data_IF_354739906972
#
_entry.id   IF_354739906972
#
_cell.length_a   1.000
_cell.length_b   1.000
_cell.length_c   1.000
_cell.angle_alpha   90.00
_cell.angle_beta   90.00
_cell.angle_gamma   90.00
#
_symmetry.space_group_name_H-M   'P 1'
#
loop_
_entity.id
_entity.type
_entity.pdbx_description
1 polymer ?
#
# COMPACT_ATOMS: atom_id res chain seq x y z
N UNK A 1 2.05 -43.44 -30.49
CA UNK A 1 2.67 -43.43 -29.11
C UNK A 1 1.67 -41.97 -28.94
N UNK A 2 2.27 -40.82 -29.95
CA UNK A 2 1.86 -39.50 -29.78
C UNK A 2 0.43 -39.65 -29.87
N UNK A 3 -0.32 -40.88 -30.49
CA UNK A 3 -1.76 -40.70 -30.61
C UNK A 3 -2.17 -40.53 -29.48
N UNK A 4 -1.48 -41.68 -28.11
CA UNK A 4 -1.92 -42.14 -27.19
C UNK A 4 -1.86 -41.01 -26.01
N UNK A 5 -1.05 -40.52 -26.44
CA UNK A 5 -0.50 -39.39 -25.18
C UNK A 5 -1.71 -38.30 -25.37
N UNK A 6 -2.25 -37.93 -26.52
CA UNK A 6 -3.03 -37.19 -27.20
C UNK A 6 -4.22 -37.59 -26.71
N UNK A 7 -5.02 -38.95 -26.39
CA UNK A 7 -6.27 -38.96 -26.64
C UNK A 7 -6.36 -38.92 -24.79
N UNK A 8 -4.91 -39.52 -23.72
CA UNK A 8 -5.03 -39.00 -22.79
C UNK A 8 -5.24 -37.73 -22.39
N UNK A 9 -4.74 -36.90 -22.63
CA UNK A 9 -5.01 -35.52 -22.32
C UNK A 9 -6.31 -35.38 -22.72
N UNK A 10 -6.69 -35.41 -24.29
CA UNK A 10 -8.03 -35.03 -24.47
C UNK A 10 -9.21 -35.66 -23.01
N UNK A 11 -9.02 -36.92 -23.32
CA UNK A 11 -10.00 -37.45 -22.00
C UNK A 11 -9.98 -36.49 -20.66
N UNK A 12 -8.32 -36.18 -20.01
CA UNK A 12 -8.36 -35.64 -18.94
C UNK A 12 -9.08 -33.97 -18.88
N UNK A 13 -8.94 -33.70 -20.61
CA UNK A 13 -9.54 -32.09 -20.59
C UNK A 13 -11.11 -32.29 -20.82
N UNK A 14 -11.63 -33.29 -21.01
CA UNK A 14 -12.76 -33.53 -21.18
C UNK A 14 -13.78 -34.01 -19.92
N UNK A 15 -12.57 -33.86 -18.55
CA UNK A 15 -13.51 -34.53 -17.53
C UNK A 15 -13.32 -33.08 -16.59
N UNK A 16 -14.17 -32.36 -16.33
CA UNK A 16 -14.72 -31.15 -15.66
C UNK A 16 -13.53 -31.35 -14.15
N UNK A 17 -13.65 -32.07 -13.26
CA UNK A 17 -13.61 -32.41 -12.56
C UNK A 17 -12.14 -32.60 -12.51
N UNK A 18 -11.11 -33.56 -13.04
CA UNK A 18 -10.51 -33.95 -13.54
C UNK A 18 -8.96 -32.58 -13.41
N UNK A 19 -9.97 -31.59 -14.23
CA UNK A 19 -9.59 -30.77 -14.64
C UNK A 19 -9.46 -29.24 -13.09
N UNK A 20 -10.26 -29.16 -12.72
CA UNK A 20 -10.21 -28.42 -11.47
C UNK A 20 -9.79 -28.93 -10.75
N UNK A 21 -9.42 -30.40 -10.21
CA UNK A 21 -8.81 -30.65 -9.31
C UNK A 21 -6.98 -30.38 -9.58
N UNK A 22 -6.57 -30.34 -10.69
CA UNK A 22 -4.99 -30.11 -11.19
C UNK A 22 -4.82 -28.50 -10.84
N UNK A 23 -5.82 -28.07 -11.23
CA UNK A 23 -5.84 -25.95 -10.83
C UNK A 23 -5.57 -26.00 -8.73
N UNK A 24 -6.10 -27.06 -8.25
CA UNK A 24 -6.49 -26.48 -6.71
C UNK A 24 -5.49 -26.22 -6.59
N UNK A 25 -4.09 -26.86 -6.30
CA UNK A 25 -2.81 -26.48 -5.88
C UNK A 25 -2.30 -25.61 -6.04
N UNK A 26 -2.35 -24.94 -7.65
CA UNK A 26 -2.03 -23.83 -7.97
C UNK A 26 -3.36 -22.56 -7.54
N UNK A 27 -4.14 -22.56 -7.29
CA UNK A 27 -5.50 -21.62 -6.78
C UNK A 27 -4.98 -21.67 -5.33
N UNK A 28 -4.30 -22.56 -4.54
CA UNK A 28 -4.26 -22.72 -3.13
C UNK A 28 -3.13 -21.71 -2.98
N UNK A 29 -2.02 -21.93 -3.75
CA UNK A 29 -0.70 -21.41 -3.66
C UNK A 29 -0.59 -19.87 -3.94
N UNK A 30 -2.11 -19.52 -5.14
CA UNK A 30 -2.37 -18.13 -5.55
C UNK A 30 -2.85 -17.34 -4.45
N UNK A 31 -3.73 -17.92 -3.24
CA UNK A 31 -4.62 -17.63 -2.21
C UNK A 31 -3.33 -17.29 -1.01
N UNK A 32 -2.33 -18.06 -1.29
CA UNK A 32 -1.74 -18.25 -0.01
C UNK A 32 -0.76 -16.98 -0.42
N UNK A 33 -0.88 -16.98 -1.30
CA UNK A 33 0.47 -15.71 -1.99
C UNK A 33 -0.34 -14.31 -1.64
N UNK A 34 -1.19 -14.29 -2.26
CA UNK A 34 -2.78 -12.99 -1.80
C UNK A 34 -2.33 -12.98 -0.38
N UNK A 35 -2.14 -13.91 0.43
CA UNK A 35 -2.82 -13.41 1.72
C UNK A 35 -1.23 -12.61 2.50
N UNK A 36 -0.15 -13.48 1.83
CA UNK A 36 0.82 -13.18 2.76
C UNK A 36 1.69 -11.67 2.01
N UNK A 37 0.98 -11.87 0.65
CA UNK A 37 1.65 -10.32 0.09
C UNK A 37 0.57 -9.37 0.04
N UNK A 38 -0.28 -9.49 -0.64
CA UNK A 38 -1.37 -8.42 0.06
C UNK A 38 -1.95 -7.61 0.89
N UNK A 39 -2.30 -8.47 2.11
CA UNK A 39 -3.13 -8.17 3.09
C UNK A 39 -2.35 -7.72 3.93
N UNK A 40 -1.18 -7.64 4.09
CA UNK A 40 0.01 -6.98 5.04
C UNK A 40 0.06 -5.36 3.95
N UNK A 41 -0.06 -5.52 2.74
CA UNK A 41 0.48 -4.04 1.85
C UNK A 41 -1.20 -3.16 2.35
N UNK A 42 -2.34 -4.11 2.18
CA UNK A 42 -3.46 -3.15 2.30
C UNK A 42 -2.98 -2.64 3.65
N UNK A 43 -3.17 -3.40 4.96
CA UNK A 43 -2.82 -3.01 6.35
C UNK A 43 -2.08 -1.48 6.37
N UNK A 44 -0.85 -1.27 5.66
CA UNK A 44 -0.02 -0.76 5.96
C UNK A 44 -0.67 0.91 5.26
N UNK A 45 -1.36 0.22 3.82
CA UNK A 45 -1.93 1.69 3.24
C UNK A 45 -3.08 1.81 4.00
N UNK A 46 -3.87 1.12 4.63
CA UNK A 46 -4.62 1.56 5.46
C UNK A 46 -4.18 2.39 7.18
N UNK A 47 -3.17 2.50 7.74
CA UNK A 47 -2.47 2.33 8.65
C UNK A 47 -2.42 3.95 8.46
N UNK A 48 -1.57 4.52 7.10
CA UNK A 48 -1.12 5.48 6.43
C UNK A 48 -2.73 6.36 6.00
N UNK A 49 -3.35 6.30 5.54
CA UNK A 49 -4.47 6.85 5.23
C UNK A 49 -4.94 6.96 6.63
N UNK A 50 -5.22 6.68 7.63
CA UNK A 50 -5.44 6.97 8.79
C UNK A 50 -4.99 7.73 9.30
N UNK A 51 -3.63 7.74 9.73
CA UNK A 51 -2.78 8.92 9.79
C UNK A 51 -2.12 10.03 9.05
N UNK A 52 -2.48 9.85 7.63
CA UNK A 52 -2.90 11.08 6.70
C UNK A 52 -4.41 11.88 7.51
N UNK A 53 -5.17 11.31 7.37
CA UNK A 53 -7.12 11.56 8.16
C UNK A 53 -6.78 12.21 9.14
N UNK A 54 -6.10 11.87 10.00
CA UNK A 54 -5.75 12.61 11.14
C UNK A 54 -4.76 13.67 11.64
N UNK A 55 -3.87 14.10 10.02
CA UNK A 55 -3.33 15.38 10.48
C UNK A 55 -4.27 16.48 10.57
N UNK A 56 -3.39 17.57 11.74
CA UNK A 56 -4.00 18.86 11.77
C UNK A 56 -3.00 19.94 11.98
N UNK A 57 -3.44 20.85 12.29
CA UNK A 57 -2.41 22.25 12.11
C UNK A 57 -1.86 22.23 13.31
N UNK A 58 -0.32 21.99 13.48
CA UNK A 58 0.75 22.50 14.64
C UNK A 58 1.50 20.92 14.21
N UNK A 59 1.21 20.46 13.82
CA UNK A 59 1.57 18.55 13.42
C UNK A 59 3.23 19.19 12.84
N UNK A 60 3.71 18.02 13.43
CA UNK A 60 4.89 18.31 12.86
C UNK A 60 5.23 16.38 11.35
N UNK A 61 5.53 17.09 10.50
CA UNK A 61 5.53 15.85 9.43
C UNK A 61 6.97 15.49 8.83
N UNK A 62 7.04 14.24 8.15
CA UNK A 62 8.02 14.14 7.11
C UNK A 62 7.63 13.89 6.05
N UNK A 63 7.66 14.28 4.94
CA UNK A 63 7.12 13.66 3.70
C UNK A 63 7.90 12.43 3.29
N UNK A 64 7.45 12.27 2.14
CA UNK A 64 8.13 11.01 1.38
C UNK A 64 9.64 11.08 1.21
N UNK A 65 9.55 12.33 0.76
CA UNK A 65 10.99 12.70 0.17
C UNK A 65 11.72 12.62 1.52
N UNK A 66 11.94 13.02 3.02
CA UNK A 66 12.72 13.45 3.62
C UNK A 66 12.51 14.53 4.14
N UNK A 67 11.43 15.35 3.31
CA UNK A 67 11.70 17.13 4.01
C UNK A 67 10.91 17.25 5.40
N UNK A 68 11.55 17.55 6.72
CA UNK A 68 10.77 17.83 7.62
C UNK A 68 10.34 19.10 7.33
N UNK A 69 8.51 19.15 8.33
CA UNK A 69 8.22 20.67 8.02
C UNK A 69 7.02 20.20 9.43
N UNK A 70 6.15 21.84 9.68
CA UNK A 70 4.95 21.55 10.28
C UNK A 70 3.79 21.63 9.71
N UNK A 71 3.00 21.60 9.79
CA UNK A 71 1.69 22.00 9.18
C UNK A 71 1.24 22.66 9.86
N UNK A 72 0.52 23.69 8.69
CA UNK A 72 0.13 25.62 9.48
C UNK A 72 -1.58 25.51 8.84
N UNK A 73 -1.76 24.34 7.33
CA UNK A 73 -3.08 24.66 6.90
C UNK A 73 -3.57 23.16 6.08
N UNK A 74 -4.76 22.64 6.56
CA UNK A 74 -5.45 21.22 5.98
C UNK A 74 -6.26 21.79 5.37
N UNK A 75 -5.98 21.37 4.15
CA UNK A 75 -7.15 21.18 3.23
C UNK A 75 -7.63 19.44 2.86
N UNK A 76 -8.86 19.71 1.55
CA UNK A 76 -9.51 18.77 1.58
C UNK A 76 -7.93 17.22 1.22
N UNK A 77 -6.89 17.92 0.02
CA UNK A 77 -6.19 16.84 -0.46
C UNK A 77 -4.52 17.30 -0.57
N UNK A 78 -4.50 18.34 0.16
CA UNK A 78 -3.16 19.05 0.57
C UNK A 78 -3.10 19.42 2.28
N UNK A 79 -2.01 19.63 2.60
CA UNK A 79 -1.52 20.28 3.36
C UNK A 79 -0.33 21.77 3.22
N UNK A 80 -0.36 22.63 3.29
CA UNK A 80 0.78 23.71 3.77
C UNK A 80 1.46 23.28 4.93
N UNK A 81 2.75 22.91 4.11
CA UNK A 81 3.55 22.12 5.58
C UNK A 81 4.95 23.77 5.27
N UNK A 82 5.14 24.27 6.64
CA UNK A 82 6.44 25.17 6.24
C UNK A 82 7.80 24.49 7.11
N UNK A 83 8.51 24.58 5.75
CA UNK A 83 9.53 23.78 6.08
C UNK A 83 11.28 24.26 6.88
N UNK A 84 10.72 25.63 6.91
CA UNK A 84 11.97 26.62 7.54
C UNK A 84 10.55 28.45 7.52
N UNK A 85 11.71 28.83 8.15
CA UNK A 85 10.75 30.19 8.93
C UNK A 85 10.39 30.77 7.74
N UNK A 86 9.05 30.90 7.24
CA UNK A 86 8.39 32.19 6.57
C UNK A 86 8.45 31.45 5.39
N UNK A 87 9.13 30.00 5.17
CA UNK A 87 9.08 28.90 3.94
C UNK A 87 7.62 28.08 3.86
N UNK A 88 6.74 28.64 3.63
CA UNK A 88 5.06 27.36 2.75
C UNK A 88 5.54 27.05 2.06
N UNK A 89 5.25 25.24 1.66
CA UNK A 89 5.35 24.23 0.49
C UNK A 89 3.63 23.96 0.53
N UNK A 90 2.92 23.77 0.02
CA UNK A 90 1.62 22.69 -0.47
C UNK A 90 2.21 21.55 -1.09
N UNK A 91 1.63 20.33 -0.07
CA UNK A 91 2.09 19.26 -0.20
C UNK A 91 1.13 17.85 -0.37
N UNK A 92 0.96 17.48 -1.33
CA UNK A 92 -0.49 16.56 -1.06
C UNK A 92 -0.33 15.67 -0.29
N UNK A 93 -1.54 15.06 0.53
CA UNK A 93 -1.49 14.40 1.67
C UNK A 93 -1.37 12.99 1.23
N UNK A 94 -0.88 12.06 1.08
CA UNK A 94 -0.67 11.16 0.43
C UNK A 94 0.87 11.41 0.25
N UNK A 95 1.34 12.37 0.49
CA UNK A 95 3.03 12.45 -0.08
C UNK A 95 3.86 12.37 1.89
N UNK A 96 2.67 12.75 2.79
CA UNK A 96 3.17 12.93 4.15
C UNK A 96 3.67 11.51 4.66
N UNK A 97 4.59 11.14 4.97
CA UNK A 97 5.58 9.60 5.09
C UNK A 97 5.03 9.68 6.69
N UNK A 98 5.33 10.71 7.25
CA UNK A 98 5.52 10.39 8.94
C UNK A 98 5.36 11.48 9.51
N UNK A 99 4.21 10.86 11.03
CA UNK A 99 4.09 12.28 11.21
C UNK A 99 4.70 12.03 13.18
N UNK A 100 5.67 13.20 13.50
CA UNK A 100 6.43 13.23 14.49
C UNK A 100 5.93 13.73 15.71
N UNK A 101 6.18 13.71 16.74
CA UNK A 101 5.93 14.42 18.07
C UNK A 101 6.25 16.09 18.06
N UNK A 102 5.40 16.35 18.76
CA UNK A 102 5.24 18.22 18.73
C UNK A 102 6.76 18.31 19.38
N UNK A 103 7.64 19.33 19.01
CA UNK A 103 8.67 19.70 18.83
C UNK A 103 10.02 18.79 19.00
N UNK A 104 9.93 18.21 17.85
CA UNK A 104 11.20 17.44 17.19
C UNK A 104 12.36 18.52 16.01
N UNK A 105 11.10 19.71 15.45
CA UNK A 105 11.79 20.43 14.77
C UNK A 105 12.87 21.56 15.71
N UNK A 106 12.18 21.40 17.04
CA UNK A 106 13.23 23.14 17.84
C UNK A 106 13.75 22.08 18.13
N UNK A 107 14.83 20.59 18.34
CA UNK A 107 15.24 19.84 18.54
C UNK A 107 16.94 20.22 17.44
N UNK A 108 16.29 20.27 16.21
CA UNK A 108 16.98 20.55 15.57
C UNK A 108 17.39 21.41 14.75
#
# INVERSE_FOLDING_TARGET
MISLAHAQTTAAAADPTGGLMQLLPMILMFVVLWFLMIRPQMKKAKEHKALVAALSKGDEVVTQGGILGRIVKVDENYVTVEIAAGTEVVVQKPSIGLVLPKGTMKAL
#
